data_IF_403909051291
#
_entry.id   IF_403909051291
#
_cell.length_a   1.000
_cell.length_b   1.000
_cell.length_c   1.000
_cell.angle_alpha   90.00
_cell.angle_beta   90.00
_cell.angle_gamma   90.00
#
_symmetry.space_group_name_H-M   'P 1'
#
loop_
_entity.id
_entity.type
_entity.pdbx_description
1 polymer ?
#
# COMPACT_ATOMS: atom_id res chain seq x y z
N UNK A 1 11.54 -32.14 2.35
CA UNK A 1 10.92 -31.80 1.31
C UNK A 1 11.57 -30.53 -0.09
N UNK A 2 10.95 -30.99 -0.94
CA UNK A 2 11.83 -30.10 -1.83
C UNK A 2 11.22 -28.58 -1.98
N UNK A 3 11.79 -27.48 -1.68
CA UNK A 3 11.38 -26.29 -1.54
C UNK A 3 11.04 -26.07 -3.08
N UNK A 4 9.57 -25.42 -3.19
CA UNK A 4 8.82 -24.63 -4.59
C UNK A 4 10.13 -24.08 -5.39
N UNK A 5 9.97 -23.43 -6.76
CA UNK A 5 10.37 -22.45 -7.59
C UNK A 5 10.57 -20.78 -6.50
N UNK A 6 9.18 -20.91 -6.31
CA UNK A 6 8.81 -19.61 -5.88
C UNK A 6 9.48 -19.32 -4.64
N UNK A 7 9.26 -20.47 -3.64
CA UNK A 7 9.59 -20.33 -2.00
C UNK A 7 11.35 -19.71 -2.53
N UNK A 8 12.39 -20.59 -3.30
CA UNK A 8 13.34 -20.63 -3.32
C UNK A 8 13.51 -18.84 -3.75
N UNK A 9 12.99 -18.35 -4.56
CA UNK A 9 13.17 -16.92 -5.38
C UNK A 9 13.12 -16.32 -4.29
N UNK A 10 11.44 -15.97 -3.08
CA UNK A 10 11.36 -15.35 -2.34
C UNK A 10 12.83 -15.39 -0.64
N UNK A 11 13.26 -16.29 -1.13
CA UNK A 11 14.95 -16.66 0.07
C UNK A 11 15.98 -16.31 -0.71
N UNK A 12 15.65 -16.13 -1.47
CA UNK A 12 16.76 -15.41 -2.51
C UNK A 12 16.58 -13.66 -2.81
N UNK A 13 15.85 -13.31 -2.59
CA UNK A 13 15.42 -11.75 -2.69
C UNK A 13 15.98 -11.02 -1.50
N UNK A 14 17.03 -10.19 -2.04
CA UNK A 14 17.99 -9.19 -1.57
C UNK A 14 17.11 -7.95 -1.50
N UNK A 15 15.81 -7.78 -0.83
CA UNK A 15 14.49 -6.82 -0.96
C UNK A 15 13.92 -6.76 0.20
N UNK A 16 13.65 -5.93 0.80
CA UNK A 16 13.00 -5.84 2.34
C UNK A 16 11.52 -5.33 1.85
N UNK A 17 10.25 -6.72 1.77
CA UNK A 17 8.94 -6.37 1.15
C UNK A 17 8.39 -6.01 2.43
N UNK A 18 7.36 -4.82 1.88
CA UNK A 18 5.97 -4.83 2.73
C UNK A 18 4.61 -4.67 1.98
N UNK A 19 4.01 -4.90 2.57
CA UNK A 19 2.24 -4.64 2.41
C UNK A 19 1.74 -4.12 2.95
N UNK A 20 0.82 -2.80 2.60
CA UNK A 20 0.14 -1.75 3.32
C UNK A 20 -1.38 -2.62 2.68
N UNK A 21 -2.09 -3.27 3.45
CA UNK A 21 -3.78 -3.65 3.24
C UNK A 21 -5.13 -2.86 4.20
N UNK A 22 -5.78 -2.84 2.91
CA UNK A 22 -6.68 -2.16 3.43
C UNK A 22 -7.98 -2.38 3.45
N UNK A 23 -9.26 -1.61 3.80
CA UNK A 23 -10.89 -1.94 2.35
C UNK A 23 -10.60 -0.63 1.79
N UNK A 24 -11.20 -0.83 0.69
CA UNK A 24 -11.15 0.24 -0.19
C UNK A 24 -11.42 1.61 0.66
N UNK A 25 -11.18 2.76 -0.16
CA UNK A 25 -11.22 4.11 0.51
C UNK A 25 -10.60 4.51 1.86
N UNK A 26 -9.36 3.69 2.31
CA UNK A 26 -8.73 4.16 3.40
C UNK A 26 -7.70 4.91 3.39
N UNK A 27 -7.60 5.90 2.37
CA UNK A 27 -6.65 6.27 1.80
C UNK A 27 -4.99 5.65 1.56
N UNK A 28 -5.41 4.50 0.95
CA UNK A 28 -4.27 3.67 0.37
C UNK A 28 -3.18 4.17 -0.69
N UNK A 29 -3.93 4.46 -1.88
CA UNK A 29 -2.92 5.35 -2.42
C UNK A 29 -1.61 6.47 -2.29
N UNK A 30 -2.80 7.39 -1.15
CA UNK A 30 -2.22 8.50 -0.33
C UNK A 30 -0.67 7.74 0.25
N UNK A 31 -0.82 6.83 0.93
CA UNK A 31 0.01 5.88 1.43
C UNK A 31 0.36 5.42 0.48
N UNK A 32 0.88 4.50 -0.56
CA UNK A 32 1.94 4.67 -1.67
C UNK A 32 2.76 5.40 -1.86
N UNK A 33 2.22 6.44 -2.41
CA UNK A 33 2.78 7.70 -2.75
C UNK A 33 3.97 7.94 -1.56
N UNK A 34 3.48 7.99 -0.36
CA UNK A 34 4.09 8.08 0.96
C UNK A 34 5.31 7.21 0.42
N UNK A 35 5.33 6.10 0.75
CA UNK A 35 6.51 4.74 1.10
C UNK A 35 6.96 5.11 -0.54
N UNK A 36 6.84 5.76 -1.87
CA UNK A 36 7.52 5.40 -2.79
C UNK A 36 8.68 7.07 -2.99
N UNK A 37 9.60 6.81 -2.39
CA UNK A 37 10.68 7.66 -1.70
C UNK A 37 12.58 7.19 -1.77
N UNK A 38 13.25 7.82 -2.11
CA UNK A 38 14.64 7.63 -2.45
C UNK A 38 14.30 5.79 -2.27
N UNK A 39 15.06 4.90 -1.43
CA UNK A 39 15.64 2.87 -1.63
C UNK A 39 14.03 2.62 -1.22
N UNK A 40 13.10 3.15 -1.36
CA UNK A 40 11.67 2.77 -1.48
C UNK A 40 11.15 2.85 -2.22
N UNK A 41 10.21 1.94 -2.74
CA UNK A 41 8.96 2.03 -3.63
C UNK A 41 7.64 1.12 -3.73
N UNK A 42 6.74 1.67 -3.67
CA UNK A 42 5.31 1.17 -3.30
C UNK A 42 4.16 1.38 -4.42
N UNK A 43 4.22 -0.27 -5.34
CA UNK A 43 3.06 -0.10 -6.06
C UNK A 43 2.04 0.22 -5.26
N UNK A 44 1.13 0.85 -6.07
CA UNK A 44 -0.47 1.13 -5.60
C UNK A 44 -1.78 0.67 -6.72
N UNK A 45 -2.33 -0.61 -6.11
CA UNK A 45 -3.74 -1.19 -6.85
C UNK A 45 -3.12 -1.91 -7.80
N UNK A 46 -1.86 -2.49 -8.00
CA UNK A 46 -1.26 -3.49 -9.13
C UNK A 46 -1.95 -4.64 -9.15
N UNK A 47 -2.70 -5.21 -8.46
CA UNK A 47 -3.23 -6.49 -8.44
C UNK A 47 -4.34 -6.61 -9.58
N UNK A 48 -4.48 -5.19 -10.11
CA UNK A 48 -5.29 -5.11 -11.47
C UNK A 48 -4.47 -5.81 -12.80
N UNK A 49 -2.89 -5.72 -12.27
CA UNK A 49 -2.00 -6.04 -13.28
C UNK A 49 -1.16 -7.34 -13.19
N UNK A 50 -1.59 -8.02 -12.34
CA UNK A 50 -0.84 -9.21 -11.44
C UNK A 50 -1.91 -10.59 -11.41
N UNK A 51 -1.57 -11.47 -12.23
CA UNK A 51 -2.50 -12.99 -12.35
C UNK A 51 -2.20 -13.77 -11.33
N UNK A 52 -0.86 -13.89 -10.85
CA UNK A 52 -0.19 -14.76 -10.07
C UNK A 52 1.09 -14.42 -9.07
N UNK A 53 1.02 -15.14 -8.35
CA UNK A 53 2.38 -14.99 -7.15
C UNK A 53 3.64 -14.89 -7.45
N UNK A 54 4.29 -15.23 -9.37
CA UNK A 54 5.29 -15.24 -10.12
C UNK A 54 5.56 -13.96 -10.30
N UNK A 55 4.19 -13.23 -11.01
CA UNK A 55 4.56 -11.85 -11.01
C UNK A 55 4.46 -10.84 -10.30
N UNK A 56 3.82 -11.09 -9.11
CA UNK A 56 4.04 -10.41 -7.74
C UNK A 56 5.82 -10.42 -7.32
N UNK A 57 6.52 -11.39 -7.60
CA UNK A 57 7.89 -11.64 -7.46
C UNK A 57 8.72 -11.01 -8.19
N UNK A 58 8.21 -11.05 -9.82
CA UNK A 58 8.98 -10.31 -10.72
C UNK A 58 8.93 -9.15 -10.78
N UNK A 59 7.60 -8.72 -10.20
CA UNK A 59 7.39 -6.68 -9.67
C UNK A 59 8.93 -6.55 -8.85
N UNK A 60 8.64 -7.66 -7.62
CA UNK A 60 9.77 -6.73 -6.65
C UNK A 60 11.29 -7.08 -7.62
N UNK A 61 11.64 -8.51 -8.07
CA UNK A 61 13.19 -8.00 -8.48
C UNK A 61 13.28 -6.94 -9.75
N UNK A 62 12.19 -7.00 -10.39
CA UNK A 62 12.72 -5.73 -11.36
C UNK A 62 12.81 -4.41 -10.39
N UNK A 63 12.45 -4.22 -9.46
CA UNK A 63 13.14 -2.94 -8.69
C UNK A 63 14.43 -2.63 -8.17
N UNK A 64 14.98 -1.63 -8.21
CA UNK A 64 16.17 -0.95 -7.95
C UNK A 64 16.57 -1.04 -6.40
N UNK A 65 15.35 -0.71 -5.87
CA UNK A 65 15.08 -0.43 -4.40
C UNK A 65 15.10 -1.13 -3.53
N UNK A 66 15.75 -1.33 -2.52
CA UNK A 66 15.92 -1.72 -1.09
C UNK A 66 14.44 -2.48 -0.60
N UNK A 67 13.53 -1.42 -0.59
CA UNK A 67 12.28 -1.62 0.06
C UNK A 67 11.74 -1.56 -0.80
N UNK A 68 10.73 -2.92 -1.20
CA UNK A 68 9.63 -2.85 -2.50
C UNK A 68 8.46 -3.18 -1.63
N UNK A 69 6.94 -2.49 -2.03
CA UNK A 69 5.88 -2.74 -1.71
C UNK A 69 4.76 -2.64 -2.01
N UNK A 70 3.58 -2.97 -1.37
CA UNK A 70 2.60 -2.67 -2.60
C UNK A 70 1.44 -2.57 -1.29
N UNK A 71 0.49 -1.30 -1.88
CA UNK A 71 -0.41 -1.11 -1.70
C UNK A 71 -1.74 -1.15 -2.79
N UNK A 72 -2.47 -2.28 -1.91
CA UNK A 72 -3.25 -2.94 -2.88
C UNK A 72 -4.83 -3.52 -1.92
N UNK A 73 -5.81 -2.93 -1.76
CA UNK A 73 -7.27 -3.31 -1.22
C UNK A 73 -7.35 -4.55 -1.41
N UNK A 74 -7.12 -5.13 -2.74
CA UNK A 74 -7.45 -6.55 -3.26
C UNK A 74 -6.65 -7.60 -3.08
N UNK A 75 -5.60 -7.12 -2.56
CA UNK A 75 -4.23 -8.02 -1.75
C UNK A 75 -5.07 -8.83 -0.78
N UNK A 76 -5.53 -7.71 -0.03
CA UNK A 76 -6.45 -8.43 1.34
C UNK A 76 -7.42 -9.58 1.04
N UNK A 77 -7.45 -9.64 0.10
CA UNK A 77 -8.17 -11.14 -0.11
C UNK A 77 -7.33 -12.56 -0.36
N UNK A 78 -5.88 -12.32 -0.25
CA UNK A 78 -4.92 -13.36 -1.00
C UNK A 78 -3.92 -13.20 0.84
N UNK A 79 -4.52 -12.63 1.62
CA UNK A 79 -3.62 -12.54 3.01
C UNK A 79 -2.92 -13.47 3.09
N UNK A 80 -3.40 -15.23 3.46
CA UNK A 80 -3.37 -16.04 3.95
C UNK A 80 -1.72 -16.68 3.06
N UNK A 81 -2.45 -16.72 1.59
CA UNK A 81 -1.06 -16.69 0.23
C UNK A 81 0.15 -15.78 0.63
N UNK A 82 -0.17 -14.52 0.96
CA UNK A 82 0.63 -13.54 1.35
C UNK A 82 1.81 -14.00 2.15
N UNK A 83 1.23 -14.08 3.41
CA UNK A 83 1.59 -14.31 4.54
C UNK A 83 2.53 -15.76 4.54
N UNK A 84 2.19 -16.63 4.01
CA UNK A 84 2.28 -18.39 3.59
C UNK A 84 3.62 -18.06 2.37
N UNK A 85 3.87 -17.01 1.57
CA UNK A 85 5.23 -17.15 1.40
C UNK A 85 5.95 -15.40 1.32
N UNK A 86 5.62 -14.62 2.00
CA UNK A 86 6.25 -13.78 2.63
C UNK A 86 6.05 -13.67 4.35
N UNK A 87 6.91 -14.39 5.00
CA UNK A 87 6.13 -14.57 6.33
C UNK A 87 7.41 -13.49 6.92
N UNK A 88 8.42 -12.79 6.16
CA UNK A 88 8.95 -12.01 6.95
C UNK A 88 8.93 -10.17 6.18
N UNK A 89 7.79 -10.29 5.34
CA UNK A 89 7.48 -8.95 4.93
C UNK A 89 7.09 -8.17 6.17
N UNK A 90 6.88 -6.87 6.04
CA UNK A 90 6.41 -5.75 6.59
C UNK A 90 5.09 -5.40 6.47
N UNK A 91 4.35 -5.50 7.18
CA UNK A 91 2.60 -5.41 7.23
C UNK A 91 1.76 -4.31 8.08
N UNK A 92 1.06 -3.54 7.26
CA UNK A 92 0.80 -2.70 8.14
C UNK A 92 -0.93 -2.67 7.49
N UNK A 93 -2.03 -2.51 8.35
CA UNK A 93 -3.14 -2.41 8.56
C UNK A 93 -3.92 -1.05 7.89
N UNK A 94 -4.18 -0.79 7.27
CA UNK A 94 -4.75 0.36 7.22
C UNK A 94 -6.69 0.18 7.60
N UNK A 95 -7.32 1.41 9.03
CA UNK A 95 -8.63 1.04 9.08
C UNK A 95 -9.29 2.56 8.80
N UNK A 96 -10.87 1.92 8.62
CA UNK A 96 -11.96 3.15 8.52
C UNK A 96 -13.11 2.79 9.03
N UNK A 97 -13.54 3.25 9.98
CA UNK A 97 -15.00 3.68 9.75
C UNK A 97 -15.53 2.64 9.11
N UNK A 98 -16.45 1.61 8.86
CA UNK A 98 -17.42 1.21 8.05
C UNK A 98 -18.08 1.43 6.91
N UNK A 99 -18.68 2.47 8.09
CA UNK A 99 -20.01 3.01 7.26
C UNK A 99 -19.99 4.43 6.34
N UNK A 100 -18.77 4.70 6.94
CA UNK A 100 -18.16 6.13 6.62
C UNK A 100 -17.43 5.85 5.08
N UNK A 101 -16.41 4.52 4.81
CA UNK A 101 -15.43 3.67 4.09
C UNK A 101 -17.26 3.55 2.87
N UNK A 102 -17.74 2.79 3.21
CA UNK A 102 -19.14 2.16 2.45
C UNK A 102 -19.76 3.87 1.50
N UNK A 103 -20.79 4.75 2.46
CA UNK A 103 -20.16 6.19 1.71
C UNK A 103 -20.22 6.55 0.60
N UNK A 104 -18.66 6.61 1.13
CA UNK A 104 -17.54 7.29 0.25
C UNK A 104 -17.35 6.06 -1.15
N UNK A 105 -17.50 4.96 -0.83
CA UNK A 105 -17.58 4.61 -1.99
C UNK A 105 -18.48 3.92 -2.73
N UNK A 106 -19.32 4.44 -2.38
CA UNK A 106 -20.59 4.25 -3.35
C UNK A 106 -21.35 5.52 -4.05
N UNK A 107 -20.45 6.77 -3.57
CA UNK A 107 -20.70 8.07 -4.24
C UNK A 107 -19.18 7.77 -5.37
N UNK A 108 -18.32 7.38 -4.87
CA UNK A 108 -16.96 7.32 -5.88
C UNK A 108 -17.14 6.78 -7.08
N UNK A 109 -17.80 5.63 -6.87
CA UNK A 109 -17.84 4.30 -7.96
C UNK A 109 -19.33 4.26 -8.50
N UNK A 110 -20.30 5.11 -8.41
CA UNK A 110 -21.48 5.03 -8.34
C UNK A 110 -22.53 3.67 -8.90
N UNK A 111 -21.69 3.09 -7.15
CA UNK A 111 -22.58 1.50 -6.51
C UNK A 111 -23.50 1.45 -6.29
N UNK A 112 -24.35 0.44 -6.37
CA UNK A 112 -25.79 0.45 -5.09
C UNK A 112 -25.00 -0.47 -4.31
N UNK A 113 -26.32 -0.10 -3.32
CA UNK A 113 -25.83 -0.09 -2.01
C UNK A 113 -26.19 -1.89 -1.17
N UNK A 114 -26.73 -2.51 -1.86
CA UNK A 114 -26.32 -4.25 -2.52
C UNK A 114 -25.17 -4.41 -2.69
N UNK A 115 -24.21 -3.94 -3.98
CA UNK A 115 -22.98 -4.69 -4.09
C UNK A 115 -21.77 -3.65 -3.10
N UNK A 116 -22.31 -2.72 -2.85
CA UNK A 116 -21.71 -2.08 -1.97
C UNK A 116 -20.98 -2.89 -0.57
N UNK A 117 -22.41 -3.09 0.02
CA UNK A 117 -22.35 -4.11 0.95
C UNK A 117 -21.97 -5.36 0.91
N UNK A 118 -22.00 -6.53 0.02
CA UNK A 118 -21.58 -7.81 -0.12
C UNK A 118 -19.73 -7.35 -0.68
N UNK A 119 -19.69 -6.27 -1.28
CA UNK A 119 -18.13 -5.82 -1.53
C UNK A 119 -17.30 -5.69 0.27
N UNK A 120 -18.01 -5.32 0.57
CA UNK A 120 -17.43 -4.55 2.18
C UNK A 120 -16.90 -5.80 3.11
N UNK A 121 -18.68 -6.49 3.29
CA UNK A 121 -18.62 -7.90 3.54
C UNK A 121 -17.63 -8.87 3.76
N UNK A 122 -16.96 -9.01 2.40
CA UNK A 122 -15.86 -9.40 1.97
C UNK A 122 -14.45 -8.93 2.97
N UNK A 123 -14.58 -7.79 2.41
CA UNK A 123 -13.53 -6.89 2.89
C UNK A 123 -13.30 -6.92 4.63
N UNK A 124 -14.36 -7.19 5.49
CA UNK A 124 -14.29 -6.92 6.60
C UNK A 124 -14.06 -8.29 7.42
N UNK A 125 -14.46 -9.39 6.37
CA UNK A 125 -13.92 -10.55 6.85
C UNK A 125 -12.47 -10.92 6.93
N UNK A 126 -11.75 -10.70 5.41
CA UNK A 126 -10.58 -10.87 5.22
C UNK A 126 -9.66 -9.91 6.40
N UNK A 127 -9.88 -8.96 6.67
CA UNK A 127 -9.38 -8.05 7.76
C UNK A 127 -9.61 -8.63 9.17
N UNK A 128 -10.25 -9.02 9.26
CA UNK A 128 -10.64 -10.11 10.75
C UNK A 128 -9.42 -11.85 10.29
N UNK A 129 -9.50 -12.14 9.39
CA UNK A 129 -8.62 -13.25 8.81
C UNK A 129 -7.45 -12.89 8.91
N UNK A 130 -6.67 -10.98 8.35
CA UNK A 130 -5.83 -11.06 8.80
C UNK A 130 -5.18 -10.91 10.25
N UNK A 131 -5.89 -10.68 10.93
CA UNK A 131 -5.89 -9.85 12.22
C UNK A 131 -5.51 -11.50 13.23
N UNK A 132 -6.24 -12.48 12.43
CA UNK A 132 -5.76 -13.88 13.06
C UNK A 132 -4.75 -13.95 12.66
N UNK A 133 -4.29 -14.79 11.27
CA UNK A 133 -3.14 -15.25 10.45
C UNK A 133 -1.71 -14.16 10.85
N UNK A 134 -1.73 -12.71 11.01
CA UNK A 134 -0.34 -12.19 10.86
C UNK A 134 -0.04 -11.76 12.53
N UNK A 135 0.93 -12.69 12.88
CA UNK A 135 1.55 -12.21 14.29
C UNK A 135 1.95 -11.16 14.51
N UNK A 136 2.53 -9.98 13.94
CA UNK A 136 2.91 -8.82 13.70
C UNK A 136 3.03 -8.25 12.81
N UNK A 137 2.23 -6.88 13.04
CA UNK A 137 1.32 -5.74 12.07
C UNK A 137 1.23 -4.73 12.73
N UNK A 138 1.19 -3.36 12.16
CA UNK A 138 1.00 -2.09 12.56
C UNK A 138 -0.20 -1.54 12.14
N UNK A 139 -1.20 -0.76 12.70
CA UNK A 139 -2.45 -0.13 12.21
C UNK A 139 -1.93 1.08 12.00
N UNK A 140 -2.95 1.83 11.25
CA UNK A 140 -3.28 3.32 11.16
C UNK A 140 -4.81 3.11 10.71
N UNK A 141 -5.16 3.83 11.65
CA UNK A 141 -6.97 4.87 11.91
C UNK A 141 -7.09 5.66 10.35
N UNK A 142 -7.97 6.18 9.16
CA UNK A 142 -7.93 6.74 8.57
C UNK A 142 -8.24 8.68 9.36
N UNK A 143 -8.55 8.99 10.73
CA UNK A 143 -8.94 9.67 11.04
C UNK A 143 -7.20 10.09 11.98
N UNK A 144 -6.28 9.56 11.61
CA UNK A 144 -4.74 9.76 12.29
C UNK A 144 -3.68 9.70 10.87
N UNK A 145 -4.23 9.69 10.33
CA UNK A 145 -3.35 10.24 9.19
C UNK A 145 -2.76 11.13 8.60
N UNK A 146 -3.56 12.45 9.36
CA UNK A 146 -3.30 13.40 9.27
C UNK A 146 -2.71 13.97 10.18
N UNK A 147 -1.86 12.94 11.38
CA UNK A 147 -1.32 13.12 12.83
C UNK A 147 0.42 13.07 11.80
N UNK A 148 1.05 13.40 12.12
CA UNK A 148 2.63 13.24 11.78
C UNK A 148 3.19 12.17 12.54
N UNK A 149 2.99 12.32 13.82
CA UNK A 149 3.74 11.30 14.56
C UNK A 149 3.02 9.80 14.32
N UNK A 150 1.87 9.55 14.14
CA UNK A 150 1.21 8.26 13.48
C UNK A 150 2.02 7.87 12.67
N UNK A 151 1.75 8.95 11.30
CA UNK A 151 2.80 8.49 10.24
C UNK A 151 3.77 8.37 10.36
N UNK A 152 4.59 8.90 10.82
CA UNK A 152 6.42 8.92 11.19
C UNK A 152 6.48 7.47 12.21
N UNK A 153 5.40 6.97 13.39
CA UNK A 153 5.78 5.66 13.77
C UNK A 153 5.13 4.36 12.53
N UNK A 154 4.61 4.57 11.53
CA UNK A 154 4.18 3.52 10.77
C UNK A 154 5.21 4.12 9.68
N UNK A 155 5.82 4.97 9.16
CA UNK A 155 7.27 4.68 8.37
C UNK A 155 8.30 4.41 9.03
N UNK A 156 8.70 4.67 10.46
CA UNK A 156 9.96 3.65 11.00
C UNK A 156 9.47 2.41 10.88
N UNK A 157 8.10 1.93 11.11
CA UNK A 157 8.34 0.39 11.14
C UNK A 157 8.51 -0.08 9.48
N UNK A 158 8.04 0.45 8.54
CA UNK A 158 8.32 -0.28 7.31
C UNK A 158 9.33 0.17 6.98
N UNK A 159 10.08 1.16 7.24
CA UNK A 159 11.49 1.95 6.87
C UNK A 159 12.39 2.50 7.77
N UNK A 160 12.70 1.69 8.30
CA UNK A 160 14.30 1.88 9.69
C UNK A 160 14.89 2.37 9.54
N UNK A 161 15.36 2.22 8.41
CA UNK A 161 16.74 2.75 7.93
C UNK A 161 16.71 3.93 7.03
N UNK A 162 15.69 4.95 7.20
CA UNK A 162 15.02 5.89 6.00
C UNK A 162 14.46 7.31 6.79
N UNK A 163 15.70 8.29 7.31
CA UNK A 163 14.96 9.09 7.81
C UNK A 163 13.97 9.72 7.33
N UNK A 164 12.68 9.58 8.55
CA UNK A 164 11.90 10.53 8.03
C UNK A 164 11.56 11.60 7.59
N UNK A 165 11.01 12.27 6.62
CA UNK A 165 11.18 13.52 6.13
C UNK A 165 10.10 14.31 6.47
N UNK A 166 10.11 15.78 6.81
CA UNK A 166 9.17 16.22 7.12
C UNK A 166 8.73 17.47 5.98
N UNK A 167 9.34 18.15 4.89
CA UNK A 167 8.84 18.60 3.67
C UNK A 167 7.93 17.79 2.80
N UNK A 168 8.53 16.57 2.31
CA UNK A 168 7.85 15.41 1.97
C UNK A 168 6.37 15.39 2.84
N UNK A 169 6.47 15.12 3.94
CA UNK A 169 5.12 14.99 4.59
C UNK A 169 4.32 16.17 4.33
N UNK A 170 4.90 17.73 4.14
CA UNK A 170 3.65 18.51 4.15
C UNK A 170 3.42 18.63 2.61
N UNK A 171 4.17 18.71 2.27
CA UNK A 171 3.94 18.28 0.83
C UNK A 171 3.00 17.30 0.49
N UNK A 172 2.87 16.25 0.75
CA UNK A 172 1.74 15.07 0.06
C UNK A 172 0.79 15.35 1.09
N UNK A 173 0.40 16.56 2.34
CA UNK A 173 -0.61 16.23 2.74
C UNK A 173 -1.43 17.60 2.12
N UNK A 174 -0.59 18.43 1.26
CA UNK A 174 -1.26 19.47 0.16
C UNK A 174 -1.45 18.58 -0.89
N UNK A 175 -1.58 17.49 -1.50
CA UNK A 175 -2.18 16.83 -2.44
C UNK A 175 -3.18 16.16 -2.49
N UNK A 176 -4.17 16.14 -3.15
CA UNK A 176 -5.50 15.47 -3.60
C UNK A 176 -5.24 14.27 -3.34
N UNK A 177 -5.95 13.22 -2.10
CA UNK A 177 -5.84 12.13 -1.56
C UNK A 177 -6.08 11.21 -2.84
N UNK A 178 -6.61 11.33 -3.84
CA UNK A 178 -6.93 10.18 -5.37
C UNK A 178 -5.51 10.65 -6.00
N UNK A 179 -4.44 11.40 -6.04
CA UNK A 179 -3.45 11.81 -7.01
C UNK A 179 -1.84 10.41 -6.41
N UNK A 180 -1.29 9.62 -7.55
CA UNK A 180 -1.10 8.75 -7.63
C UNK A 180 0.30 9.42 -7.65
N UNK A 181 1.46 9.24 -7.46
CA UNK A 181 3.13 9.67 -7.82
C UNK A 181 3.41 8.59 -8.70
N UNK A 182 2.61 6.96 -8.68
CA UNK A 182 3.20 6.17 -9.11
C UNK A 182 3.11 6.47 -10.67
N UNK A 183 4.11 6.67 -11.64
CA UNK A 183 4.10 7.06 -12.93
C UNK A 183 3.11 5.91 -13.93
N UNK A 184 3.20 4.92 -13.06
CA UNK A 184 1.86 3.28 -13.95
C UNK A 184 0.29 4.27 -14.46
N UNK A 185 -0.21 4.85 -13.54
CA UNK A 185 -1.35 5.64 -13.78
C UNK A 185 -1.14 7.18 -14.92
N UNK A 186 -1.34 6.65 -16.42
CA UNK A 186 -1.29 8.41 -16.67
C UNK A 186 -2.53 8.91 -16.65
N UNK A 187 -3.62 8.56 -15.75
CA UNK A 187 -4.99 8.76 -16.17
C UNK A 187 -5.39 10.30 -15.73
N UNK A 188 -4.24 10.91 -14.76
CA UNK A 188 -4.85 12.04 -14.08
C UNK A 188 -4.19 13.01 -14.00
N UNK A 189 -4.69 13.62 -15.57
CA UNK A 189 -4.11 14.89 -16.08
C UNK A 189 -4.23 16.29 -14.66
N UNK A 190 -4.55 16.27 -13.33
CA UNK A 190 -4.80 16.81 -12.17
C UNK A 190 -3.41 17.07 -11.61
N UNK A 191 -2.87 15.88 -11.62
CA UNK A 191 -1.75 14.91 -10.61
C UNK A 191 -0.33 15.31 -10.98
N UNK A 192 -0.53 15.63 -12.77
CA UNK A 192 1.06 16.02 -13.71
C UNK A 192 1.53 17.34 -12.75
N UNK A 193 0.68 18.53 -12.48
CA UNK A 193 1.19 19.65 -12.01
C UNK A 193 2.01 19.18 -10.30
N UNK A 194 1.79 18.47 -9.93
CA UNK A 194 2.19 17.91 -8.53
C UNK A 194 3.18 17.09 -8.59
N UNK A 195 2.93 15.97 -9.77
CA UNK A 195 4.48 15.50 -9.97
C UNK A 195 5.40 16.46 -10.41
N UNK A 196 5.41 17.54 -10.83
CA UNK A 196 6.74 18.27 -11.57
C UNK A 196 7.00 19.06 -10.35
N UNK A 197 6.23 19.18 -9.23
CA UNK A 197 7.00 19.65 -8.18
C UNK A 197 7.70 18.74 -7.32
N UNK A 198 7.55 17.60 -6.85
CA UNK A 198 8.28 16.37 -6.50
C UNK A 198 9.67 15.97 -7.20
N UNK A 199 9.32 16.06 -8.30
CA UNK A 199 10.98 15.26 -9.03
C UNK A 199 11.66 16.94 -9.42
N UNK A 200 11.12 18.10 -9.02
CA UNK A 200 12.03 19.02 -8.34
C UNK A 200 12.80 19.17 -7.24
N UNK A 201 12.25 18.91 -6.65
CA UNK A 201 12.14 18.29 -4.80
C UNK A 201 13.90 17.54 -4.45
N UNK A 202 13.22 16.24 -5.58
CA UNK A 202 14.45 15.22 -5.65
C UNK A 202 15.62 15.32 -6.27
N UNK A 203 16.01 16.71 -6.99
CA UNK A 203 16.59 17.29 -7.79
C UNK A 203 17.95 18.43 -6.99
N UNK A 204 17.27 18.78 -5.85
CA UNK A 204 17.50 19.48 -4.52
C UNK A 204 18.18 19.35 -3.70
N UNK A 205 18.03 17.29 -3.46
CA UNK A 205 18.54 16.87 -2.17
C UNK A 205 19.55 15.85 -2.90
#
# INVERSE_FOLDING_TARGET
MQKSRIETRIENLDKKVFFILSSARCRSSWFGNYFTYKDSFCYNEESRYITNFNELIDRIESRPEKYVGFEDPELLHYVESLYGLFPKATYVLLERNRNVAERSFMSSQRASQEYTTRKFNRWYQDIEKFKSIIPEYETIDFDQMDDMEEVKRIWNYILPDVSFDIDRWNLLTDLPIYCTLNKQSPHDENCLGAFNNLDKMDMIS
#
